data_IF_222253626215
#
_entry.id   IF_222253626215
#
_cell.length_a   1.000
_cell.length_b   1.000
_cell.length_c   1.000
_cell.angle_alpha   90.00
_cell.angle_beta   90.00
_cell.angle_gamma   90.00
#
_symmetry.space_group_name_H-M   'P 1'
#
loop_
_entity.id
_entity.type
_entity.pdbx_description
1 polymer ?
#
# COMPACT_ATOMS: atom_id res chain seq x y z
N UNK A 1 -3.75 10.12 0.10
CA UNK A 1 -3.09 9.36 0.03
C UNK A 1 -1.67 10.40 -0.46
N UNK A 2 -0.17 9.59 -0.31
CA UNK A 2 0.79 10.45 -1.13
C UNK A 2 2.10 9.22 -0.97
N UNK A 3 2.91 9.07 -1.83
CA UNK A 3 4.12 9.09 -2.02
C UNK A 3 5.49 10.07 -1.73
N UNK A 4 5.99 9.51 -0.43
CA UNK A 4 6.76 11.01 0.22
C UNK A 4 8.56 10.35 -0.15
N UNK A 5 9.56 11.16 -0.06
CA UNK A 5 10.62 10.77 -0.15
C UNK A 5 11.35 11.60 1.12
N UNK A 6 11.74 10.48 2.14
CA UNK A 6 12.04 11.58 3.48
C UNK A 6 13.97 11.26 3.78
N UNK A 7 14.17 12.02 4.30
CA UNK A 7 15.58 12.36 4.76
C UNK A 7 15.93 11.12 6.06
N UNK A 8 17.02 11.11 6.72
CA UNK A 8 17.56 9.81 7.40
C UNK A 8 16.67 10.81 8.93
N UNK A 9 16.59 11.96 9.17
CA UNK A 9 15.44 13.02 10.17
C UNK A 9 14.34 12.61 9.92
N UNK A 10 13.80 11.90 9.23
CA UNK A 10 12.36 11.89 8.73
C UNK A 10 11.13 13.04 8.02
N UNK A 11 12.32 14.03 7.78
CA UNK A 11 11.66 15.51 6.97
C UNK A 11 11.17 15.03 5.37
N UNK A 12 10.20 15.65 5.08
CA UNK A 12 9.60 15.54 3.48
C UNK A 12 10.47 15.70 2.36
N UNK A 13 11.23 15.40 1.81
CA UNK A 13 12.30 16.30 0.93
C UNK A 13 11.51 16.68 -0.64
N UNK A 14 10.68 15.15 -0.83
CA UNK A 14 9.94 15.57 -1.95
C UNK A 14 8.23 14.43 -1.71
N UNK A 15 7.21 14.68 -2.17
CA UNK A 15 5.77 14.18 -2.07
C UNK A 15 5.43 14.23 -3.53
N UNK A 16 4.86 13.13 -3.64
CA UNK A 16 3.77 12.91 -4.60
C UNK A 16 2.19 12.76 -4.40
N UNK A 17 1.32 13.57 -4.78
CA UNK A 17 -0.22 12.81 -3.92
C UNK A 17 -0.26 12.06 -4.85
N UNK A 18 -1.01 11.16 -4.28
CA UNK A 18 -2.14 10.08 -5.19
C UNK A 18 -3.14 9.85 -5.42
N UNK A 19 -3.85 11.16 -5.61
CA UNK A 19 -5.55 11.48 -5.60
C UNK A 19 -6.13 11.00 -6.65
N UNK A 20 -5.39 10.86 -7.72
CA UNK A 20 -6.02 10.71 -8.99
C UNK A 20 -5.32 9.04 -9.67
N UNK A 21 -5.72 7.75 -9.07
CA UNK A 21 -5.87 6.76 -9.89
C UNK A 21 -6.87 6.32 -11.15
N UNK A 22 -6.81 5.59 -12.05
CA UNK A 22 -7.06 5.62 -13.15
C UNK A 22 -7.25 3.62 -12.87
N UNK A 23 -8.32 3.13 -12.82
CA UNK A 23 -8.76 1.63 -12.70
C UNK A 23 -9.12 0.75 -13.63
N UNK A 24 -8.43 -0.50 -14.46
CA UNK A 24 -8.82 -1.36 -15.08
C UNK A 24 -9.30 -2.70 -13.99
N UNK A 25 -10.39 -3.34 -14.68
CA UNK A 25 -10.89 -4.65 -13.90
C UNK A 25 -10.86 -5.78 -14.90
N UNK A 26 -9.87 -6.43 -14.73
CA UNK A 26 -9.48 -7.74 -15.61
C UNK A 26 -9.92 -9.18 -14.85
N UNK A 27 -10.88 -9.92 -15.35
CA UNK A 27 -11.20 -11.28 -14.81
C UNK A 27 -10.87 -12.05 -15.74
N UNK A 28 -9.65 -13.24 -14.82
CA UNK A 28 -9.14 -14.11 -15.31
C UNK A 28 -9.55 -15.45 -14.99
N UNK A 29 -10.84 -16.24 -16.27
CA UNK A 29 -11.35 -17.12 -15.54
C UNK A 29 -10.69 -18.90 -15.87
N UNK A 30 -9.37 -18.91 -15.71
CA UNK A 30 -8.82 -20.27 -16.14
C UNK A 30 -8.69 -20.91 -15.14
N UNK A 31 -9.74 -21.46 -14.58
CA UNK A 31 -10.11 -22.43 -13.35
C UNK A 31 -10.01 -21.64 -11.97
N UNK A 32 -9.04 -20.28 -11.98
CA UNK A 32 -8.93 -20.00 -10.47
C UNK A 32 -10.16 -18.87 -9.84
N UNK A 33 -10.41 -18.38 -11.24
CA UNK A 33 -11.61 -17.18 -11.06
C UNK A 33 -11.17 -15.74 -10.41
N UNK A 34 -9.77 -15.37 -10.93
CA UNK A 34 -9.22 -14.48 -10.13
C UNK A 34 -9.52 -12.48 -10.54
N UNK A 35 -10.48 -12.32 -9.96
CA UNK A 35 -10.70 -10.64 -10.55
C UNK A 35 -9.04 -10.17 -9.80
N UNK A 36 -8.83 -9.15 -10.50
CA UNK A 36 -7.84 -8.32 -10.68
C UNK A 36 -7.73 -6.81 -11.05
N UNK A 37 -7.54 -5.97 -10.29
CA UNK A 37 -8.14 -4.33 -10.60
C UNK A 37 -6.50 -3.74 -10.41
N UNK A 38 -6.58 -3.21 -11.68
CA UNK A 38 -4.91 -2.76 -11.91
C UNK A 38 -5.27 -0.67 -11.70
N UNK A 39 -4.67 -0.35 -10.90
CA UNK A 39 -4.80 1.31 -10.95
C UNK A 39 -3.14 1.50 -11.38
N UNK A 40 -3.45 2.63 -11.68
CA UNK A 40 -2.53 3.41 -12.80
C UNK A 40 -2.93 4.74 -11.81
N UNK A 41 -1.71 5.58 -11.33
CA UNK A 41 -1.54 6.85 -11.21
C UNK A 41 -1.33 7.61 -12.01
N UNK A 42 -2.18 8.79 -12.58
CA UNK A 42 -2.21 9.92 -13.43
C UNK A 42 -1.59 11.30 -13.18
N UNK A 43 -0.23 10.85 -13.23
CA UNK A 43 0.75 12.38 -13.64
C UNK A 43 0.41 13.24 -13.99
N UNK A 44 0.03 14.00 -14.20
CA UNK A 44 -0.53 15.25 -15.31
C UNK A 44 0.84 15.97 -15.20
N UNK A 45 1.83 15.67 -15.91
CA UNK A 45 2.73 16.24 -16.63
C UNK A 45 2.21 17.52 -17.36
N UNK A 46 1.74 18.83 -16.86
CA UNK A 46 1.15 19.76 -17.40
C UNK A 46 2.53 20.57 -18.06
N UNK A 47 3.07 20.26 -19.02
CA UNK A 47 4.06 20.69 -19.90
C UNK A 47 3.03 21.18 -20.67
N UNK A 48 2.27 22.14 -20.78
CA UNK A 48 1.84 22.81 -21.58
C UNK A 48 2.71 24.79 -21.62
N UNK A 49 3.48 24.55 -21.59
CA UNK A 49 4.20 25.94 -21.58
C UNK A 49 4.11 26.26 -23.41
N UNK A 50 3.21 26.56 -24.04
CA UNK A 50 3.05 27.24 -25.24
C UNK A 50 3.43 29.13 -25.02
N UNK A 51 4.26 29.25 -24.22
CA UNK A 51 5.25 30.43 -24.43
C UNK A 51 6.13 30.58 -25.53
N UNK A 52 6.12 31.07 -26.66
CA UNK A 52 6.25 32.07 -27.50
C UNK A 52 7.10 32.46 -26.99
N UNK A 53 8.34 32.83 -25.99
CA UNK A 53 9.43 34.12 -25.75
C UNK A 53 10.31 33.71 -25.28
N UNK A 54 11.43 33.82 -25.85
CA UNK A 54 13.03 33.81 -26.06
C UNK A 54 13.07 34.63 -24.69
N UNK A 55 13.35 33.68 -23.54
CA UNK A 55 14.67 33.84 -22.56
C UNK A 55 15.01 32.46 -22.11
N UNK A 56 16.73 32.30 -22.51
CA UNK A 56 17.13 31.56 -21.53
C UNK A 56 17.59 31.51 -20.63
N UNK A 57 16.78 30.90 -19.42
CA UNK A 57 17.73 29.83 -18.29
C UNK A 57 15.66 29.42 -17.70
N UNK A 58 15.06 28.03 -18.13
CA UNK A 58 14.64 27.25 -17.02
C UNK A 58 14.95 26.52 -17.36
N UNK A 59 16.11 26.08 -16.20
CA UNK A 59 16.19 24.68 -15.18
C UNK A 59 14.65 24.33 -14.87
N UNK A 60 13.88 23.63 -16.18
CA UNK A 60 12.73 22.72 -16.11
C UNK A 60 13.59 21.29 -15.86
N UNK A 61 13.46 21.14 -14.14
CA UNK A 61 13.89 19.79 -13.30
C UNK A 61 12.28 19.02 -13.85
N UNK A 62 12.53 18.08 -15.03
CA UNK A 62 11.81 17.44 -15.88
C UNK A 62 11.41 16.12 -15.14
N UNK A 63 11.05 16.22 -13.92
CA UNK A 63 11.27 15.01 -12.97
C UNK A 63 10.80 13.76 -14.16
N UNK A 64 10.98 12.97 -14.57
CA UNK A 64 10.96 11.60 -15.34
C UNK A 64 9.76 10.85 -14.25
N UNK A 65 8.57 11.15 -13.74
CA UNK A 65 8.38 10.41 -12.37
C UNK A 65 7.88 9.09 -13.52
N UNK A 66 8.80 7.43 -13.43
CA UNK A 66 7.78 6.43 -14.01
C UNK A 66 6.21 6.00 -13.54
N UNK A 67 6.00 5.00 -14.06
CA UNK A 67 4.61 3.90 -14.02
C UNK A 67 4.65 3.97 -12.25
N UNK A 68 3.55 4.64 -11.41
CA UNK A 68 2.88 4.47 -10.40
C UNK A 68 2.02 3.34 -10.31
N UNK A 69 1.64 2.09 -9.97
CA UNK A 69 0.90 1.29 -9.99
C UNK A 69 0.09 0.74 -8.96
N UNK A 70 -0.55 0.47 -8.76
CA UNK A 70 -1.23 -0.82 -6.99
C UNK A 70 -1.85 -1.64 -8.53
N UNK A 71 -1.82 -3.07 -7.95
CA UNK A 71 -2.86 -3.97 -8.28
C UNK A 71 -3.80 -4.96 -7.02
N UNK A 72 -4.86 -4.99 -6.95
CA UNK A 72 -5.38 -5.49 -5.96
C UNK A 72 -6.16 -6.80 -6.48
N UNK A 73 -5.81 -7.83 -5.94
CA UNK A 73 -6.75 -9.10 -6.73
C UNK A 73 -7.00 -9.98 -5.61
N UNK A 74 -8.31 -10.57 -6.02
CA UNK A 74 -9.03 -11.40 -5.13
C UNK A 74 -9.50 -13.00 -5.77
N UNK A 75 -9.52 -14.10 -5.22
CA UNK A 75 -9.87 -15.38 -5.86
C UNK A 75 -11.53 -16.38 -4.79
N UNK A 76 -12.73 -16.46 -5.33
CA UNK A 76 -13.53 -17.15 -4.31
C UNK A 76 -12.65 -18.96 -3.99
N UNK A 77 -11.08 -19.08 -4.88
CA UNK A 77 -10.41 -19.91 -4.95
C UNK A 77 -9.11 -19.80 -3.87
N UNK A 78 -8.82 -20.88 -3.27
CA UNK A 78 -7.84 -20.67 -2.68
C UNK A 78 -6.40 -21.09 -4.12
N UNK A 79 -5.27 -20.07 -3.64
CA UNK A 79 -3.83 -19.71 -5.00
C UNK A 79 -2.66 -19.61 -3.99
N UNK A 80 -1.34 -19.67 -4.91
CA UNK A 80 -0.58 -19.72 -4.74
C UNK A 80 -0.07 -18.02 -5.25
N UNK A 81 0.62 -17.19 -4.46
CA UNK A 81 1.14 -15.74 -5.14
C UNK A 81 2.50 -15.96 -5.00
N UNK A 82 3.11 -15.18 -6.04
CA UNK A 82 4.18 -15.12 -6.38
C UNK A 82 5.17 -13.93 -5.79
N UNK A 83 6.02 -13.46 -4.52
CA UNK A 83 6.25 -12.40 -4.81
C UNK A 83 7.72 -12.43 -4.77
N UNK A 84 8.83 -11.64 -5.19
CA UNK A 84 10.46 -12.30 -5.16
C UNK A 84 10.49 -13.76 -5.71
N UNK A 85 11.20 -14.30 -5.24
CA UNK A 85 11.68 -15.76 -4.86
C UNK A 85 10.49 -17.08 -4.04
N UNK A 86 9.52 -16.27 -3.67
CA UNK A 86 9.05 -16.76 -2.37
C UNK A 86 7.50 -16.69 -2.93
N UNK A 87 6.89 -18.10 -2.61
CA UNK A 87 5.21 -18.28 -2.86
C UNK A 87 4.97 -18.24 -1.48
N UNK A 88 3.51 -17.18 -1.58
CA UNK A 88 2.65 -17.44 -0.16
C UNK A 88 1.45 -17.76 -0.08
N UNK A 89 0.86 -19.02 0.50
CA UNK A 89 -0.38 -19.44 -0.24
C UNK A 89 -1.46 -18.18 0.36
N UNK A 90 -2.60 -18.02 -0.22
CA UNK A 90 -3.63 -17.73 -0.24
C UNK A 90 -5.12 -18.08 -0.44
N UNK A 91 -5.57 -17.98 0.93
CA UNK A 91 -6.83 -18.65 1.15
C UNK A 91 -7.93 -18.33 0.19
N UNK A 92 -9.13 -19.03 0.14
CA UNK A 92 -10.31 -18.57 -0.59
C UNK A 92 -10.48 -17.24 -0.19
N UNK A 93 -11.31 -16.22 -1.07
CA UNK A 93 -11.19 -14.65 -0.53
C UNK A 93 -10.19 -14.13 -0.69
N UNK A 94 -9.02 -14.30 -0.25
CA UNK A 94 -7.67 -13.71 0.31
C UNK A 94 -7.81 -12.21 -1.02
N UNK A 95 -7.49 -11.14 0.03
CA UNK A 95 -7.30 -10.01 -0.78
C UNK A 95 -5.05 -10.08 -1.03
N UNK A 96 -4.93 -9.95 -2.29
CA UNK A 96 -3.41 -9.78 -2.25
C UNK A 96 -3.58 -8.02 -3.11
N UNK A 97 -2.54 -7.50 -2.15
CA UNK A 97 -2.51 -6.07 -2.70
C UNK A 97 -0.66 -5.88 -2.91
N UNK A 98 -0.56 -5.26 -4.13
CA UNK A 98 0.78 -5.19 -4.98
C UNK A 98 0.74 -3.67 -5.32
N UNK A 99 2.09 -2.87 -4.95
CA UNK A 99 2.27 -1.56 -5.20
C UNK A 99 3.59 -1.65 -5.51
N UNK A 100 3.53 -0.92 -6.67
CA UNK A 100 4.98 -0.43 -7.52
C UNK A 100 5.15 0.32 -8.13
N UNK A 101 6.36 1.16 -7.43
CA UNK A 101 6.57 2.33 -7.82
C UNK A 101 7.92 2.20 -8.50
N UNK A 102 7.89 3.20 -9.61
CA UNK A 102 9.25 2.98 -10.65
C UNK A 102 9.52 4.48 -11.36
N UNK A 103 10.74 4.58 -11.39
CA UNK A 103 11.15 5.98 -11.76
C UNK A 103 11.03 7.13 -10.90
N UNK A 104 11.28 6.90 -9.56
CA UNK A 104 11.47 7.29 -8.48
C UNK A 104 12.78 8.54 -8.48
N UNK A 105 13.00 10.20 -9.28
CA UNK A 105 14.14 10.15 -8.98
C UNK A 105 14.08 10.70 -7.52
N UNK A 106 15.40 9.75 -6.66
CA UNK A 106 15.66 10.39 -4.92
C UNK A 106 16.49 11.61 -5.38
N UNK A 107 16.26 12.51 -4.39
CA UNK A 107 16.80 13.97 -4.15
C UNK A 107 18.34 13.91 -3.06
N UNK A 108 18.26 12.73 -2.63
CA UNK A 108 19.12 12.29 -1.53
C UNK A 108 19.36 10.92 -1.72
N UNK A 109 20.94 10.50 -1.35
CA UNK A 109 21.44 8.55 -1.55
C UNK A 109 20.79 8.33 -0.14
N UNK A 110 20.79 9.05 1.01
CA UNK A 110 20.38 8.62 2.14
C UNK A 110 19.15 8.65 2.91
N UNK A 111 18.22 8.86 1.87
CA UNK A 111 16.52 9.41 1.59
C UNK A 111 15.82 7.78 0.65
N UNK A 112 14.75 7.89 1.86
CA UNK A 112 13.90 6.42 1.55
C UNK A 112 12.09 6.73 1.52
N UNK A 113 11.80 6.04 0.65
CA UNK A 113 10.42 6.40 0.59
C UNK A 113 9.10 5.80 1.26
N UNK A 114 8.33 6.37 1.97
CA UNK A 114 7.28 6.14 2.14
C UNK A 114 6.11 6.03 1.75
N UNK A 115 5.45 5.51 1.46
CA UNK A 115 4.19 5.02 0.95
C UNK A 115 2.93 5.28 2.58
N UNK A 116 2.50 6.80 1.81
CA UNK A 116 1.46 7.24 3.23
C UNK A 116 0.32 6.99 2.51
N UNK A 117 -1.02 6.28 3.19
CA UNK A 117 -2.49 6.20 3.09
C UNK A 117 -3.08 7.16 4.53
N UNK A 118 -3.58 8.11 4.00
CA UNK A 118 -4.71 8.97 4.69
C UNK A 118 -6.02 8.61 4.10
N UNK A 119 -6.80 8.11 4.37
CA UNK A 119 -8.11 7.89 3.96
C UNK A 119 -9.35 7.69 5.20
N UNK A 120 -10.44 8.02 5.15
CA UNK A 120 -11.48 7.86 6.31
C UNK A 120 -12.36 7.12 6.06
N UNK A 121 -11.69 5.45 6.71
CA UNK A 121 -12.33 4.20 6.48
C UNK A 121 -13.44 4.54 8.14
N UNK A 122 -14.53 4.29 7.70
CA UNK A 122 -15.66 3.70 8.77
C UNK A 122 -14.65 2.37 9.53
N UNK A 123 -13.78 1.87 10.18
CA UNK A 123 -13.52 0.63 10.87
C UNK A 123 -13.90 0.84 12.44
N UNK A 124 -14.89 -0.58 12.53
CA UNK A 124 -15.63 -0.91 14.02
C UNK A 124 -14.21 -0.65 15.10
N UNK A 125 -13.27 -1.37 15.13
CA UNK A 125 -12.42 -1.30 15.88
C UNK A 125 -10.56 -1.70 15.46
N UNK A 126 -9.77 -1.52 15.55
CA UNK A 126 -8.25 -1.11 15.08
C UNK A 126 -7.83 -1.95 16.06
N UNK A 127 -6.99 -3.15 16.41
CA UNK A 127 -6.12 -2.96 16.73
C UNK A 127 -4.49 -3.76 16.66
N UNK A 128 -3.61 -3.37 17.22
CA UNK A 128 -2.17 -3.52 16.80
C UNK A 128 -1.14 -3.73 18.12
N UNK A 129 0.08 -4.34 17.79
CA UNK A 129 0.72 -5.07 18.78
C UNK A 129 1.49 -3.21 19.45
N UNK A 130 1.74 -2.40 19.98
CA UNK A 130 2.47 -1.57 20.22
C UNK A 130 3.62 -2.00 21.02
N UNK A 131 3.96 -3.42 21.36
CA UNK A 131 5.36 -3.34 21.80
C UNK A 131 6.29 -3.43 21.20
N UNK A 132 5.90 -3.93 19.72
CA UNK A 132 7.18 -3.62 18.33
C UNK A 132 6.73 -2.58 17.44
N UNK A 133 7.62 -1.80 17.39
CA UNK A 133 8.25 -0.38 16.65
C UNK A 133 7.59 -0.96 14.84
N UNK A 134 7.07 -2.16 14.51
CA UNK A 134 6.93 -2.27 13.73
C UNK A 134 5.48 -2.75 13.72
N UNK A 135 4.63 -2.17 12.71
CA UNK A 135 2.86 -3.10 12.33
C UNK A 135 3.21 -4.46 11.62
N UNK A 136 3.25 -5.63 11.93
CA UNK A 136 2.87 -6.75 11.31
C UNK A 136 2.12 -6.96 11.31
N UNK A 137 1.09 -7.32 11.96
CA UNK A 137 -0.52 -7.75 11.53
C UNK A 137 -1.84 -6.44 11.81
N UNK A 138 -2.59 -6.53 10.89
CA UNK A 138 -3.16 -5.85 11.01
C UNK A 138 -5.17 -6.33 11.64
N UNK A 139 -5.75 -6.28 11.86
CA UNK A 139 -7.30 -6.36 12.18
C UNK A 139 -8.01 -5.12 11.80
N UNK A 140 -8.68 -6.09 10.71
CA UNK A 140 -9.97 -4.77 10.35
C UNK A 140 -11.58 -5.54 10.42
N UNK A 141 -12.35 -4.81 10.91
CA UNK A 141 -13.84 -5.59 10.98
C UNK A 141 -14.50 -4.64 10.12
N UNK A 142 -15.38 -5.71 9.46
CA UNK A 142 -16.39 -4.58 8.41
C UNK A 142 -17.99 -5.41 8.36
N UNK A 143 -18.67 -5.11 9.32
CA UNK A 143 -20.33 -5.53 9.88
C UNK A 143 -19.80 -7.45 10.51
N UNK A 144 -19.95 -8.43 9.69
CA UNK A 144 -19.82 -9.92 9.87
C UNK A 144 -18.29 -10.77 9.35
N UNK A 145 -17.53 -9.69 8.78
CA UNK A 145 -16.56 -10.04 8.33
C UNK A 145 -15.48 -9.29 8.93
N UNK A 146 -14.46 -10.32 8.82
CA UNK A 146 -12.91 -9.59 9.85
C UNK A 146 -11.59 -9.87 9.00
N UNK A 147 -10.83 -8.91 8.09
CA UNK A 147 -9.86 -9.07 7.63
C UNK A 147 -8.70 -9.02 8.30
N UNK A 148 -7.81 -9.90 8.37
CA UNK A 148 -6.29 -10.12 9.38
C UNK A 148 -5.24 -9.90 7.68
N UNK A 149 -5.08 -8.26 7.96
CA UNK A 149 -3.87 -8.54 7.03
C UNK A 149 -2.66 -8.48 7.80
N UNK A 150 -1.70 -9.15 6.61
CA UNK A 150 -0.18 -9.25 7.45
C UNK A 150 0.65 -8.46 6.63
N UNK A 151 1.95 -7.19 7.14
CA UNK A 151 2.62 -7.26 6.55
C UNK A 151 3.57 -7.95 6.76
N UNK A 152 4.88 -7.82 5.45
CA UNK A 152 5.99 -8.46 5.33
C UNK A 152 6.67 -7.71 6.07
N UNK A 153 8.28 -7.80 6.04
CA UNK A 153 9.45 -6.78 6.75
C UNK A 153 10.63 -6.32 6.08
N UNK A 154 9.91 -7.24 4.65
CA UNK A 154 10.10 -6.22 3.01
C UNK A 154 9.55 -6.50 1.70
N UNK A 155 10.63 -6.01 0.98
CA UNK A 155 9.67 -5.16 -0.21
C UNK A 155 11.09 -5.81 -1.12
N UNK A 156 10.90 -5.92 -2.39
CA UNK A 156 12.14 -5.66 -3.52
C UNK A 156 12.05 -4.43 -4.41
N UNK A 157 13.49 -4.12 -3.67
CA UNK A 157 13.94 -3.08 -4.34
C UNK A 157 14.68 -3.77 -6.01
N UNK A 158 14.69 -3.31 -7.22
CA UNK A 158 15.23 -3.49 -7.91
C UNK A 158 15.73 -4.90 -8.36
N UNK A 159 14.16 -5.97 -7.83
CA UNK A 159 14.33 -7.67 -8.03
C UNK A 159 15.50 -8.12 -6.80
N UNK A 160 15.38 -7.61 -5.80
CA UNK A 160 16.52 -7.98 -4.59
C UNK A 160 15.50 -7.68 -3.50
N UNK A 161 15.33 -8.63 -2.14
CA UNK A 161 15.15 -8.42 -1.07
C UNK A 161 15.56 -7.18 -0.51
N UNK A 162 15.11 -6.23 0.05
CA UNK A 162 15.01 -5.10 1.12
C UNK A 162 14.19 -5.15 1.96
N UNK A 163 14.96 -4.20 3.60
CA UNK A 163 14.02 -4.48 4.78
C UNK A 163 13.25 -3.60 4.15
N UNK A 164 11.77 -3.72 4.81
CA UNK A 164 11.01 -2.52 4.61
C UNK A 164 10.23 -2.57 6.02
N UNK A 165 9.67 -1.69 6.65
CA UNK A 165 9.02 -1.22 7.64
C UNK A 165 7.80 -0.61 7.91
N UNK A 166 6.78 -0.98 8.38
CA UNK A 166 5.33 -0.69 8.77
C UNK A 166 5.37 -0.12 9.77
N UNK A 167 5.13 1.18 9.94
CA UNK A 167 4.62 1.88 11.40
C UNK A 167 2.85 2.91 11.09
N UNK A 168 2.36 2.90 12.68
CA UNK A 168 1.14 3.48 12.80
C UNK A 168 1.84 4.86 12.88
N UNK A 169 1.57 5.87 12.24
CA UNK A 169 2.09 7.50 12.09
C UNK A 169 0.77 8.02 13.09
N UNK A 170 -0.23 8.35 12.72
CA UNK A 170 -1.01 8.55 13.51
C UNK A 170 -2.64 7.32 13.62
N UNK A 171 -2.88 7.80 15.16
CA UNK A 171 -4.29 6.95 15.34
C UNK A 171 -5.27 8.59 15.44
N UNK A 172 -6.30 8.91 15.17
CA UNK A 172 -6.96 10.03 15.38
C UNK A 172 -8.75 9.46 15.44
N UNK A 173 -8.96 9.26 16.82
CA UNK A 173 -10.73 9.40 17.30
C UNK A 173 -11.55 10.26 16.44
N UNK A 174 -12.52 10.41 15.96
CA UNK A 174 -14.00 10.61 15.47
C UNK A 174 -14.24 11.36 16.70
N UNK A 175 -15.56 12.27 16.72
CA UNK A 175 -16.27 12.77 17.81
C UNK A 175 -16.76 12.08 18.63
N UNK A 176 -17.39 10.78 18.19
CA UNK A 176 -18.39 9.65 18.88
C UNK A 176 -17.49 8.57 19.30
N UNK A 177 -16.15 8.69 19.60
CA UNK A 177 -15.50 7.43 19.79
C UNK A 177 -15.80 5.74 19.16
N UNK A 178 -16.58 5.94 18.19
CA UNK A 178 -16.90 4.77 17.17
C UNK A 178 -15.89 4.44 16.05
N UNK A 179 -15.26 5.46 15.43
CA UNK A 179 -14.31 5.51 13.94
C UNK A 179 -13.29 6.14 15.02
N UNK A 180 -12.41 5.53 14.58
CA UNK A 180 -10.78 5.98 14.51
C UNK A 180 -9.98 5.85 12.53
N UNK A 181 -9.24 6.52 12.36
CA UNK A 181 -8.79 7.20 11.87
C UNK A 181 -7.16 6.65 11.72
N UNK A 182 -6.42 5.96 11.29
CA UNK A 182 -5.11 5.08 11.12
C UNK A 182 -4.18 5.36 10.24
N UNK A 183 -3.72 6.38 10.37
CA UNK A 183 -2.53 6.49 9.11
C UNK A 183 -0.68 5.52 8.92
N UNK A 184 -1.12 5.10 8.12
CA UNK A 184 -0.02 4.05 7.91
C UNK A 184 1.27 4.06 7.10
N UNK A 185 2.39 4.37 7.25
CA UNK A 185 3.12 4.40 6.47
C UNK A 185 4.01 3.07 6.59
N UNK A 186 4.26 2.83 5.03
CA UNK A 186 5.18 1.86 5.20
C UNK A 186 6.48 2.30 4.05
N UNK A 187 7.67 2.15 4.67
CA UNK A 187 9.23 2.44 4.06
C UNK A 187 9.90 1.90 3.62
N UNK A 188 10.25 1.54 2.56
CA UNK A 188 10.84 1.55 1.20
C UNK A 188 12.63 2.14 1.25
N UNK A 189 13.59 1.25 0.68
CA UNK A 189 14.36 1.61 0.80
C UNK A 189 14.83 2.32 -0.59
N UNK A 190 16.01 2.85 -1.27
CA UNK A 190 16.26 3.83 -2.16
C UNK A 190 16.18 2.17 -3.65
N UNK A 191 15.61 2.16 -4.56
CA UNK A 191 15.45 1.83 -5.83
C UNK A 191 14.46 2.46 -7.13
N UNK A 192 15.20 2.15 -8.40
CA UNK A 192 14.59 2.33 -9.34
C UNK A 192 13.26 1.61 -9.60
N UNK A 193 12.96 0.45 -9.09
CA UNK A 193 11.76 -0.27 -8.93
C UNK A 193 11.74 -0.97 -7.90
N UNK A 194 10.61 -0.24 -6.74
CA UNK A 194 10.04 -0.57 -5.85
C UNK A 194 8.66 -1.24 -5.35
N UNK A 195 8.77 -2.75 -4.73
CA UNK A 195 7.66 -3.51 -4.77
C UNK A 195 7.07 -3.96 -3.48
N UNK A 196 5.93 -3.63 -3.26
CA UNK A 196 5.57 -3.94 -2.24
C UNK A 196 4.41 -4.99 -2.22
N UNK A 197 4.20 -5.38 -1.52
CA UNK A 197 3.03 -6.86 -1.53
C UNK A 197 2.63 -7.58 -0.28
N UNK A 198 1.49 -6.45 0.47
CA UNK A 198 0.74 -6.65 1.69
C UNK A 198 -0.02 -7.53 1.08
N UNK A 199 -0.30 -8.35 2.01
CA UNK A 199 -1.64 -9.64 2.08
C UNK A 199 -2.81 -9.56 3.54
N UNK A 200 -3.68 -9.60 2.73
CA UNK A 200 -5.28 -9.73 3.48
C UNK A 200 -6.11 -11.04 3.74
N UNK A 201 -6.05 -11.75 4.42
CA UNK A 201 -6.62 -12.74 4.57
C UNK A 201 -8.24 -12.30 5.44
N UNK A 202 -9.74 -12.60 4.72
CA UNK A 202 -10.04 -12.60 5.56
C UNK A 202 -10.96 -14.00 6.48
N UNK A 203 -11.65 -13.53 7.27
CA UNK A 203 -12.12 -14.74 8.31
C UNK A 203 -13.89 -14.23 8.38
N UNK A 204 -14.48 -15.17 8.69
CA UNK A 204 -15.80 -15.06 8.91
C UNK A 204 -16.24 -14.98 10.31
N UNK A 205 -16.40 -13.63 10.72
CA UNK A 205 -16.97 -13.98 12.18
C UNK A 205 -18.50 -14.39 12.55
N UNK A 206 -18.31 -15.80 12.98
CA UNK A 206 -19.79 -16.43 13.50
C UNK A 206 -20.17 -15.66 14.59
N UNK A 207 -21.47 -14.84 14.52
CA UNK A 207 -21.80 -14.64 15.67
C UNK A 207 -22.46 -15.58 16.18
N UNK A 208 -22.30 -16.38 17.11
CA UNK A 208 -23.06 -17.30 17.30
C UNK A 208 -22.63 -18.62 18.22
N UNK A 209 -21.20 -18.73 19.30
CA UNK A 209 -20.78 -20.08 19.64
C UNK A 209 -20.46 -19.79 21.11
N UNK A 210 -21.54 -20.15 22.11
CA UNK A 210 -21.29 -20.14 23.30
C UNK A 210 -20.16 -21.37 23.64
N UNK A 211 -19.45 -20.97 24.25
CA UNK A 211 -18.48 -22.05 24.99
C UNK A 211 -18.84 -22.67 25.70
N UNK A 212 -19.43 -23.97 24.76
CA UNK A 212 -19.70 -25.21 26.18
C UNK A 212 -18.51 -25.51 26.92
N UNK A 213 -18.18 -25.38 28.19
CA UNK A 213 -17.35 -25.73 28.89
C UNK A 213 -17.82 -27.72 29.09
N UNK A 214 -16.96 -28.01 28.87
CA UNK A 214 -17.13 -29.62 28.36
C UNK A 214 -17.24 -30.15 30.39
N UNK A 215 -18.34 -30.70 30.55
CA UNK A 215 -18.11 -31.39 31.63
C UNK A 215 -17.21 -32.60 32.20
#
# INVERSE_FOLDING_TARGET
MSIQELDWDESIIKELPTDQWQSTVNETLDGKQVTTVDYKLTTNNNNNNNNNNNNNNNNNNNTIVGPKTATISFSPNSRSSQFGRDSVYLGPNAIKMSVNVTGWEFKSTESYLRVHECDDYNTDTFTYDYTNATLQYMRVIKGKVQFNGRFIDYSLANRQYTYSRTQVLSITPNSDNIISFATIGVTLGHCDQCILDPDFTPLQISSGGTCKTVN
#
